data_IF_283370399470
#
_entry.id   IF_283370399470
#
_cell.length_a   1.000
_cell.length_b   1.000
_cell.length_c   1.000
_cell.angle_alpha   90.00
_cell.angle_beta   90.00
_cell.angle_gamma   90.00
#
_symmetry.space_group_name_H-M   'P 1'
#
loop_
_entity.id
_entity.type
_entity.pdbx_description
1 polymer ?
#
# COMPACT_ATOMS: atom_id res chain seq x y z
N UNK A 1 -5.19 6.90 20.02
CA UNK A 1 -4.40 5.24 20.05
C UNK A 1 -3.68 4.83 19.02
N UNK A 2 -2.17 4.62 19.44
CA UNK A 2 -1.50 4.50 18.23
C UNK A 2 -1.45 3.17 17.32
N UNK A 3 -0.89 3.60 16.58
CA UNK A 3 -0.96 1.95 15.06
C UNK A 3 0.34 1.66 15.29
N UNK A 4 0.29 0.61 15.91
CA UNK A 4 1.57 -0.08 15.98
C UNK A 4 2.28 -1.14 15.10
N UNK A 5 3.76 -0.78 13.94
CA UNK A 5 3.71 -1.82 12.99
C UNK A 5 3.18 -3.27 13.16
N UNK A 6 3.24 -3.50 14.18
CA UNK A 6 3.01 -5.11 14.70
C UNK A 6 1.32 -5.22 14.43
N UNK A 7 0.64 -4.40 14.19
CA UNK A 7 -0.87 -4.69 13.66
C UNK A 7 -1.47 -4.90 12.25
N UNK A 8 0.13 -4.82 11.61
CA UNK A 8 0.68 -4.83 9.72
C UNK A 8 0.55 -6.82 9.88
N UNK A 9 -0.42 -7.61 9.26
CA UNK A 9 0.05 -9.30 8.83
C UNK A 9 0.53 -8.49 7.27
N UNK A 10 1.35 -10.41 7.24
CA UNK A 10 2.21 -10.66 6.63
C UNK A 10 1.71 -9.77 5.40
N UNK A 11 0.08 -9.91 4.38
CA UNK A 11 0.18 -9.80 3.32
C UNK A 11 0.09 -8.26 3.06
N UNK A 12 -0.33 -7.71 4.20
CA UNK A 12 -0.27 -5.84 4.50
C UNK A 12 1.43 -5.35 3.93
N UNK A 13 2.07 -6.03 4.56
CA UNK A 13 3.89 -5.68 4.36
C UNK A 13 4.07 -6.01 3.12
N UNK A 14 3.58 -7.33 2.73
CA UNK A 14 4.04 -7.83 1.17
C UNK A 14 3.23 -7.07 0.00
N UNK A 15 2.20 -6.28 0.55
CA UNK A 15 1.63 -5.17 -0.28
C UNK A 15 2.34 -3.76 -0.32
N UNK A 16 2.76 -3.35 0.84
CA UNK A 16 3.19 -2.14 0.75
C UNK A 16 4.91 -2.66 0.02
N UNK A 17 5.27 -3.34 0.44
CA UNK A 17 6.61 -3.75 -0.48
C UNK A 17 6.51 -3.65 -1.99
N UNK A 18 5.30 -4.28 -2.53
CA UNK A 18 4.85 -4.46 -3.65
C UNK A 18 4.79 -3.03 -4.31
N UNK A 19 4.16 -2.16 -3.70
CA UNK A 19 3.46 -0.76 -3.74
C UNK A 19 5.57 0.07 -4.40
N UNK A 20 6.29 -0.37 -2.98
CA UNK A 20 7.50 0.57 -2.49
C UNK A 20 8.47 -0.07 -4.35
N UNK A 21 8.69 -1.56 -4.56
CA UNK A 21 9.18 -1.46 -5.60
C UNK A 21 8.54 -1.56 -6.99
N UNK A 22 7.36 -0.98 -7.24
CA UNK A 22 7.10 -0.65 -8.43
C UNK A 22 6.40 -1.80 -9.10
N UNK A 23 6.21 -2.81 -8.06
CA UNK A 23 5.20 -4.22 -8.95
C UNK A 23 3.32 -4.06 -8.49
N UNK A 24 3.15 -3.16 -7.85
CA UNK A 24 2.32 -3.14 -7.82
C UNK A 24 2.32 -1.44 -8.21
N UNK A 25 0.96 -1.07 -8.73
CA UNK A 25 1.07 0.56 -9.40
C UNK A 25 -0.57 0.82 -9.83
N UNK A 26 -1.03 -0.18 -9.82
CA UNK A 26 -2.98 -0.23 -10.10
C UNK A 26 -3.78 -0.60 -8.84
N UNK A 27 -4.04 -0.12 -8.59
CA UNK A 27 -5.82 -0.54 -7.38
C UNK A 27 -6.57 -1.52 -8.29
N UNK A 28 -7.03 -1.14 -9.82
CA UNK A 28 -8.24 -2.12 -10.08
C UNK A 28 -7.39 -3.43 -11.02
N UNK A 29 -5.96 -3.91 -10.45
CA UNK A 29 -5.77 -4.87 -10.93
C UNK A 29 -5.24 -5.81 -9.41
N UNK A 30 -5.68 -5.15 -8.36
CA UNK A 30 -5.43 -5.52 -7.06
C UNK A 30 -6.10 -7.10 -7.32
N UNK A 31 -5.79 -8.42 -6.69
CA UNK A 31 -6.36 -9.89 -6.18
C UNK A 31 -7.33 -9.46 -5.01
N UNK A 32 -7.61 -10.36 -4.48
CA UNK A 32 -8.84 -10.13 -3.61
C UNK A 32 -8.29 -9.74 -2.56
N UNK A 33 -6.60 -11.34 -2.01
CA UNK A 33 -6.11 -10.99 -0.87
C UNK A 33 -5.63 -9.47 -0.89
N UNK A 34 -5.15 -8.96 -1.93
CA UNK A 34 -4.14 -7.80 -1.92
C UNK A 34 -5.62 -6.37 -1.46
N UNK A 35 -6.47 -6.64 -1.93
CA UNK A 35 -7.82 -5.75 -1.90
C UNK A 35 -8.05 -5.24 -0.89
N UNK A 36 -7.98 -6.59 -0.05
CA UNK A 36 -8.07 -6.69 1.81
C UNK A 36 -7.10 -5.87 2.36
N UNK A 37 -5.98 -6.10 2.10
CA UNK A 37 -5.22 -5.76 3.10
C UNK A 37 -4.60 -4.26 2.24
N UNK A 38 -5.07 -3.63 0.87
CA UNK A 38 -5.12 -2.42 0.43
C UNK A 38 -6.39 -1.20 1.48
N UNK A 39 -7.46 -2.12 1.33
CA UNK A 39 -8.56 -1.25 2.47
C UNK A 39 -8.14 -1.04 3.84
N UNK A 40 -7.71 -1.95 4.65
CA UNK A 40 -6.55 -1.81 6.20
C UNK A 40 -5.62 -0.72 5.62
N UNK A 41 -4.80 -0.94 4.64
CA UNK A 41 -3.79 0.53 4.34
C UNK A 41 -4.28 2.12 4.07
N UNK A 42 -5.31 1.72 3.42
CA UNK A 42 -6.05 2.77 3.48
C UNK A 42 -6.57 3.75 4.94
N UNK A 43 -6.87 2.43 5.30
CA UNK A 43 -7.58 3.15 6.64
C UNK A 43 -7.15 3.71 7.88
N UNK A 44 -5.52 2.88 8.00
CA UNK A 44 -4.44 3.52 8.15
C UNK A 44 -3.83 4.68 8.04
N UNK A 45 -4.04 4.91 6.25
CA UNK A 45 -2.98 6.07 5.63
C UNK A 45 -1.69 5.85 5.58
N UNK A 46 -1.67 4.68 5.22
CA UNK A 46 -0.23 4.23 4.59
C UNK A 46 0.11 3.85 2.53
N UNK A 47 -1.54 3.76 2.67
CA UNK A 47 -1.27 4.05 0.83
C UNK A 47 -2.50 4.75 0.26
N UNK A 48 -1.99 5.33 -0.66
CA UNK A 48 -3.19 6.21 -1.28
C UNK A 48 -3.52 6.11 -2.67
N UNK A 49 -4.32 6.77 -3.36
CA UNK A 49 -4.58 6.77 -4.62
C UNK A 49 -4.81 8.22 -4.99
N UNK A 50 -3.81 8.01 -6.60
CA UNK A 50 -3.90 9.05 -7.72
C UNK A 50 -5.07 9.27 -8.72
N UNK A 51 -5.47 9.31 -9.28
CA UNK A 51 -6.34 9.06 -10.87
C UNK A 51 -4.82 9.12 -11.91
N UNK A 52 -5.13 8.51 -12.66
CA UNK A 52 -4.11 8.74 -13.24
C UNK A 52 -4.80 8.65 -15.27
N UNK A 53 -4.39 9.89 -15.57
CA UNK A 53 -5.13 10.16 -16.93
C UNK A 53 -4.40 9.87 -17.82
N UNK A 54 -3.07 9.25 -17.42
CA UNK A 54 -2.16 9.05 -18.98
C UNK A 54 -2.56 7.50 -19.80
N UNK A 55 -3.88 7.19 -19.33
CA UNK A 55 -4.35 5.35 -19.67
C UNK A 55 -5.73 5.97 -20.15
N UNK A 56 -5.65 5.41 -21.65
CA UNK A 56 -7.12 5.16 -22.35
C UNK A 56 -8.34 4.86 -21.67
N UNK A 57 -7.91 4.18 -20.35
CA UNK A 57 -9.02 4.30 -19.20
C UNK A 57 -8.53 4.76 -18.03
N UNK A 58 -10.16 5.19 -17.10
CA UNK A 58 -9.56 5.71 -16.36
C UNK A 58 -8.85 4.86 -14.67
N UNK A 59 -7.49 5.19 -14.57
CA UNK A 59 -6.92 3.88 -13.62
C UNK A 59 -6.44 5.12 -12.67
N UNK A 60 -6.45 4.20 -11.58
CA UNK A 60 -5.93 5.03 -9.61
C UNK A 60 -5.00 4.26 -9.79
N UNK A 61 -3.87 4.49 -9.44
CA UNK A 61 -2.59 4.58 -9.49
C UNK A 61 -2.23 4.35 -7.43
N UNK A 62 -2.14 3.36 -7.00
CA UNK A 62 -1.45 3.54 -5.61
C UNK A 62 -0.04 4.25 -5.94
N UNK A 63 -0.37 4.48 -4.32
CA UNK A 63 1.58 4.77 -3.76
C UNK A 63 1.24 4.51 -2.24
N UNK A 64 2.54 5.03 -1.80
CA UNK A 64 2.96 4.66 -0.17
C UNK A 64 2.75 6.11 -0.18
N UNK A 65 2.18 6.61 1.17
CA UNK A 65 1.83 7.78 1.75
C UNK A 65 3.67 8.20 2.13
N UNK A 66 3.66 9.32 2.80
CA UNK A 66 4.79 9.73 3.87
C UNK A 66 4.84 8.54 5.18
N UNK A 67 3.63 8.74 5.74
CA UNK A 67 3.66 7.75 6.81
C UNK A 67 3.56 5.86 6.04
N UNK A 68 3.22 5.54 5.47
CA UNK A 68 3.55 4.13 4.75
C UNK A 68 4.46 4.00 4.63
N UNK A 69 5.72 5.18 3.68
CA UNK A 69 7.00 4.84 3.61
C UNK A 69 7.77 4.79 5.16
N UNK A 70 7.00 5.24 6.02
CA UNK A 70 8.19 5.66 7.11
C UNK A 70 8.10 4.42 8.40
N UNK A 71 6.90 3.67 7.77
CA UNK A 71 6.67 2.28 8.60
C UNK A 71 6.95 1.53 7.60
N UNK A 72 7.29 1.34 6.60
CA UNK A 72 8.03 0.16 6.02
C UNK A 72 9.72 -0.05 5.94
N UNK A 73 10.21 1.35 6.14
CA UNK A 73 11.84 1.26 6.47
C UNK A 73 11.82 0.92 8.10
N UNK A 74 10.79 1.30 8.82
CA UNK A 74 11.41 1.19 10.55
C UNK A 74 10.66 -1.07 10.57
N UNK A 75 9.80 -0.96 9.45
CA UNK A 75 9.81 -2.94 9.20
C UNK A 75 10.73 -3.51 8.86
N UNK A 76 11.65 -2.75 7.97
CA UNK A 76 12.85 -3.42 6.96
C UNK A 76 14.00 -3.37 8.33
N UNK A 77 14.36 -2.17 8.91
CA UNK A 77 15.16 -2.03 10.50
C UNK A 77 14.99 -3.33 11.30
N UNK A 78 13.87 -3.95 11.22
CA UNK A 78 13.24 -5.41 12.58
C UNK A 78 13.67 -6.22 11.81
N UNK A 79 13.88 -6.25 10.96
CA UNK A 79 14.14 -7.72 10.18
C UNK A 79 16.26 -7.89 9.99
#
# INVERSE_FOLDING_TARGET
MGFETKDLCLGDRELMQGIAAGSITDDGNLNDSQRRSARVLYNLGLIGTQPFTGSNSPTELIYLTAKGKHILNVLEEEK
#
